data_IF_205361393802
#
_entry.id   IF_205361393802
#
_cell.length_a   1.000
_cell.length_b   1.000
_cell.length_c   1.000
_cell.angle_alpha   90.00
_cell.angle_beta   90.00
_cell.angle_gamma   90.00
#
_symmetry.space_group_name_H-M   'P 1'
#
loop_
_entity.id
_entity.type
_entity.pdbx_description
1 polymer ?
#
# COMPACT_ATOMS: atom_id res chain seq x y z
N UNK A 1 -14.64 40.79 23.50
CA UNK A 1 -14.53 40.23 22.02
C UNK A 1 -13.49 40.26 21.23
N UNK A 2 -12.71 41.81 20.85
CA UNK A 2 -10.91 41.32 20.24
C UNK A 2 -10.48 40.90 20.77
N UNK A 3 -9.83 40.76 22.32
CA UNK A 3 -9.44 39.95 22.92
C UNK A 3 -9.10 38.20 22.95
N UNK A 4 -10.26 38.11 22.84
CA UNK A 4 -10.67 36.89 23.06
C UNK A 4 -10.38 35.91 21.42
N UNK A 5 -10.98 36.57 20.26
CA UNK A 5 -10.63 36.41 18.97
C UNK A 5 -9.70 36.83 18.46
N UNK A 6 -8.76 37.57 19.23
CA UNK A 6 -6.74 37.34 19.14
C UNK A 6 -6.11 35.96 19.36
N UNK A 7 -6.68 35.48 20.82
CA UNK A 7 -6.62 34.15 21.47
C UNK A 7 -6.73 33.50 20.68
N UNK A 8 -8.04 33.35 20.05
CA UNK A 8 -8.48 31.94 19.37
C UNK A 8 -7.62 31.64 18.47
N UNK A 9 -7.26 32.95 17.45
CA UNK A 9 -6.38 32.82 16.30
C UNK A 9 -5.05 32.88 16.68
N UNK A 10 -4.15 33.04 18.12
CA UNK A 10 -3.49 32.44 18.35
C UNK A 10 -3.03 30.64 18.43
N UNK A 11 -3.99 30.30 19.61
CA UNK A 11 -4.07 29.02 19.84
C UNK A 11 -4.18 28.24 18.12
N UNK A 12 -5.37 28.56 16.91
CA UNK A 12 -4.75 28.03 15.48
C UNK A 12 -3.58 28.00 15.43
N UNK A 13 -2.89 29.25 15.25
CA UNK A 13 -1.37 29.04 14.52
C UNK A 13 -0.85 28.65 15.15
N UNK A 14 -0.79 27.91 17.06
CA UNK A 14 -0.19 27.37 17.89
C UNK A 14 -0.54 25.85 17.22
N UNK A 15 -1.61 25.34 17.07
CA UNK A 15 -2.09 23.60 16.71
C UNK A 15 -1.57 23.23 15.53
N UNK A 16 -1.26 24.69 14.29
CA UNK A 16 -0.83 24.54 13.18
C UNK A 16 0.55 24.01 13.09
N UNK A 17 0.95 25.18 14.35
CA UNK A 17 2.77 24.65 13.99
C UNK A 17 3.14 23.64 14.93
N UNK A 18 2.59 23.43 15.39
CA UNK A 18 2.65 21.94 16.07
C UNK A 18 2.57 20.76 15.23
N UNK A 19 1.47 20.56 14.20
CA UNK A 19 1.15 19.33 13.44
C UNK A 19 2.35 19.44 12.43
N UNK A 20 3.01 20.99 11.37
CA UNK A 20 3.40 21.05 10.82
C UNK A 20 5.55 20.30 11.03
N UNK A 21 5.54 20.15 12.37
CA UNK A 21 7.01 19.65 12.87
C UNK A 21 6.77 17.88 12.28
N UNK A 22 7.69 17.52 11.38
CA UNK A 22 7.43 15.89 11.61
C UNK A 22 8.07 15.80 12.72
N UNK A 23 7.02 14.63 13.51
CA UNK A 23 7.32 14.04 14.53
C UNK A 23 8.00 13.03 14.33
N UNK A 24 9.26 13.00 13.91
CA UNK A 24 10.81 12.17 13.91
C UNK A 24 10.85 12.03 15.31
N UNK A 25 10.04 11.10 15.82
CA UNK A 25 10.52 9.76 16.88
C UNK A 25 11.57 9.13 16.37
N UNK A 26 13.00 9.01 17.29
CA UNK A 26 13.31 7.99 16.64
C UNK A 26 12.64 6.60 17.11
N UNK A 27 12.31 6.39 16.38
CA UNK A 27 11.71 4.57 15.95
C UNK A 27 12.84 4.31 16.36
N UNK A 28 12.63 3.58 17.37
CA UNK A 28 13.94 2.23 17.74
C UNK A 28 13.12 1.44 16.49
N UNK A 29 14.79 1.47 16.00
CA UNK A 29 14.04 0.26 14.80
C UNK A 29 13.60 -1.13 15.49
N UNK A 30 13.18 -2.31 14.98
CA UNK A 30 12.94 -3.18 15.71
C UNK A 30 13.41 -4.75 14.90
N UNK A 31 14.35 -4.88 16.07
CA UNK A 31 15.48 -6.13 16.06
C UNK A 31 15.24 -7.37 15.95
N UNK A 32 13.54 -7.90 15.71
CA UNK A 32 13.35 -8.85 15.70
C UNK A 32 12.11 -9.23 14.25
N UNK A 33 11.98 -10.03 13.52
CA UNK A 33 11.49 -10.34 12.43
C UNK A 33 9.71 -10.70 13.27
N UNK A 34 8.57 -10.15 12.39
CA UNK A 34 7.57 -10.35 12.50
C UNK A 34 6.48 -11.47 11.75
N UNK A 35 6.20 -12.00 12.64
CA UNK A 35 5.43 -13.40 12.15
C UNK A 35 4.00 -12.97 12.57
N UNK A 36 2.85 -13.49 11.13
CA UNK A 36 2.06 -13.80 11.23
C UNK A 36 1.52 -15.41 11.11
N UNK A 37 1.55 -16.33 12.50
CA UNK A 37 2.12 -17.55 12.95
C UNK A 37 1.17 -18.13 11.96
N UNK A 38 1.12 -19.31 11.46
CA UNK A 38 0.14 -20.50 10.91
C UNK A 38 -1.06 -20.75 11.67
N UNK A 39 -0.93 -20.14 12.96
CA UNK A 39 -2.06 -20.31 14.01
C UNK A 39 -3.28 -18.94 14.48
N UNK A 40 -2.32 -18.04 13.30
CA UNK A 40 -2.76 -16.61 13.58
C UNK A 40 -2.54 -15.60 14.38
N UNK A 41 -1.67 -15.98 15.51
CA UNK A 41 -0.94 -15.33 16.54
C UNK A 41 0.37 -14.28 15.78
N UNK A 42 0.51 -13.21 16.38
CA UNK A 42 1.45 -12.07 15.84
C UNK A 42 2.77 -12.13 16.89
N UNK A 43 3.84 -12.54 16.17
CA UNK A 43 5.02 -12.76 17.03
C UNK A 43 5.46 -11.02 16.54
N UNK A 44 7.13 -10.39 17.46
CA UNK A 44 7.69 -9.52 17.01
C UNK A 44 7.40 -8.52 17.74
N UNK A 45 6.07 -7.86 17.45
CA UNK A 45 5.58 -6.83 16.98
C UNK A 45 3.93 -6.49 18.01
N UNK A 46 3.78 -5.72 18.92
CA UNK A 46 2.67 -5.31 19.00
C UNK A 46 1.70 -4.37 18.19
N UNK A 47 2.35 -3.75 17.15
CA UNK A 47 1.36 -2.92 16.60
C UNK A 47 0.72 -3.42 14.91
N UNK A 48 0.34 -4.57 15.54
CA UNK A 48 -0.35 -5.80 14.29
C UNK A 48 -1.82 -5.89 15.22
N UNK A 49 -3.00 -5.52 15.08
CA UNK A 49 -4.26 -5.50 15.59
C UNK A 49 -4.74 -6.88 14.98
N UNK A 50 -5.64 -7.91 15.59
CA UNK A 50 -5.97 -9.28 15.06
C UNK A 50 -7.32 -9.20 15.44
N UNK A 51 -8.22 -9.21 14.72
CA UNK A 51 -9.68 -9.78 14.50
C UNK A 51 -10.08 -11.02 13.23
N UNK A 52 -10.05 -11.99 13.89
CA UNK A 52 -10.05 -13.43 13.61
C UNK A 52 -9.11 -13.35 12.31
N UNK A 53 -9.56 -13.29 11.01
CA UNK A 53 -8.59 -13.48 9.71
C UNK A 53 -8.25 -12.00 9.50
N UNK A 54 -8.63 -11.11 9.76
CA UNK A 54 -7.80 -9.46 9.54
C UNK A 54 -7.11 -9.03 11.02
N UNK A 55 -5.64 -9.00 9.92
CA UNK A 55 -4.53 -8.03 10.66
C UNK A 55 -4.61 -6.73 10.10
N UNK A 56 -4.67 -5.84 11.03
CA UNK A 56 -4.30 -4.02 10.76
C UNK A 56 -3.26 -3.94 11.81
N UNK A 57 -2.10 -3.18 10.79
CA UNK A 57 -1.46 -2.16 11.31
C UNK A 57 -1.71 -1.08 12.19
N UNK A 58 -1.67 -0.79 13.27
CA UNK A 58 -1.77 0.24 14.09
C UNK A 58 -1.09 1.59 14.45
N UNK A 59 -0.04 1.30 14.21
CA UNK A 59 1.25 2.25 13.84
C UNK A 59 2.48 2.08 13.14
N UNK A 60 3.52 2.80 12.27
CA UNK A 60 4.28 2.78 11.52
C UNK A 60 4.97 1.54 11.85
N UNK A 61 5.64 0.89 11.34
CA UNK A 61 6.84 0.05 11.77
C UNK A 61 8.36 -0.16 10.91
N UNK A 62 9.17 -0.07 11.50
CA UNK A 62 10.71 0.17 11.32
C UNK A 62 11.41 -0.72 11.30
N UNK A 63 11.94 -1.94 10.29
CA UNK A 63 12.82 -2.72 10.74
C UNK A 63 13.86 -3.37 10.63
N UNK A 64 15.01 -3.15 11.16
CA UNK A 64 16.11 -3.55 10.98
C UNK A 64 16.82 -5.20 10.58
N UNK A 65 16.93 -4.92 9.15
CA UNK A 65 17.30 -6.17 8.62
C UNK A 65 18.85 -6.36 8.67
N UNK A 66 19.58 -5.95 9.44
CA UNK A 66 21.12 -6.61 9.82
C UNK A 66 21.10 -7.97 10.59
N UNK A 67 19.90 -8.08 11.02
CA UNK A 67 20.00 -9.88 11.92
C UNK A 67 18.69 -10.59 11.01
N UNK A 68 17.81 -10.00 10.21
CA UNK A 68 16.90 -10.50 9.25
C UNK A 68 16.29 -10.24 7.87
N UNK A 69 16.36 -11.25 7.40
CA UNK A 69 16.17 -11.32 5.81
C UNK A 69 14.37 -10.35 5.59
N UNK A 70 13.32 -10.70 6.47
CA UNK A 70 12.14 -10.03 5.82
C UNK A 70 11.74 -8.85 7.55
N UNK A 71 10.67 -8.23 7.02
CA UNK A 71 9.71 -7.39 7.95
C UNK A 71 8.37 -8.10 8.41
N UNK A 72 7.49 -8.73 7.31
CA UNK A 72 6.81 -9.74 7.81
C UNK A 72 6.78 -10.72 7.09
N UNK A 73 6.71 -11.70 7.84
CA UNK A 73 6.96 -13.13 7.02
C UNK A 73 5.63 -13.40 7.64
N UNK A 74 4.59 -14.25 6.46
CA UNK A 74 3.54 -14.94 6.75
C UNK A 74 3.32 -16.26 6.94
N UNK A 75 2.94 -16.90 7.53
CA UNK A 75 2.68 -18.55 7.34
C UNK A 75 0.61 -19.13 7.58
N UNK A 76 0.27 -18.14 7.34
CA UNK A 76 -1.23 -18.05 7.46
C UNK A 76 -1.93 -17.75 6.36
N UNK A 77 -2.49 -18.60 5.45
CA UNK A 77 -3.71 -18.76 4.06
C UNK A 77 -4.68 -17.77 4.71
N UNK A 78 -5.78 -17.46 4.03
CA UNK A 78 -7.09 -17.00 3.81
C UNK A 78 -7.21 -15.66 4.80
N UNK A 79 -5.87 -14.99 4.92
CA UNK A 79 -6.04 -13.51 5.77
C UNK A 79 -6.25 -12.33 4.98
N UNK A 80 -6.32 -11.19 5.48
CA UNK A 80 -6.01 -9.68 5.62
C UNK A 80 -5.47 -9.20 6.05
N UNK A 81 -4.03 -8.45 5.23
CA UNK A 81 -3.41 -7.89 6.07
C UNK A 81 -3.71 -6.08 5.58
N UNK A 82 -3.88 -5.51 6.59
CA UNK A 82 -4.15 -4.48 5.91
C UNK A 82 -3.11 -3.10 6.88
N UNK A 83 -2.56 -2.46 6.39
CA UNK A 83 -1.83 -1.26 6.85
C UNK A 83 -2.40 0.03 7.14
N UNK A 84 -3.65 -0.01 6.90
CA UNK A 84 -4.48 1.07 7.29
C UNK A 84 -3.51 2.43 6.90
N UNK A 85 -2.72 2.58 5.83
CA UNK A 85 -2.18 4.04 5.50
C UNK A 85 -0.77 3.70 6.45
N UNK A 86 -0.57 3.15 7.16
CA UNK A 86 1.09 3.55 8.03
C UNK A 86 2.03 2.17 7.48
N UNK A 87 3.31 3.17 7.30
CA UNK A 87 4.41 2.49 6.92
C UNK A 87 5.27 1.11 7.38
N UNK A 88 5.50 0.22 6.53
CA UNK A 88 6.27 -0.68 6.76
C UNK A 88 7.15 -0.16 6.66
N UNK A 89 8.88 0.00 6.99
CA UNK A 89 10.21 0.72 6.24
C UNK A 89 11.41 -0.14 7.02
N UNK A 90 12.40 -0.26 5.84
CA UNK A 90 13.24 -1.32 5.88
C UNK A 90 14.23 -0.38 6.11
N UNK A 91 15.62 -1.11 5.52
CA UNK A 91 16.90 -0.50 5.41
C UNK A 91 17.56 -0.71 4.28
N UNK A 92 17.03 -1.00 2.65
CA UNK A 92 17.44 -1.58 2.13
C UNK A 92 17.93 -2.60 1.75
N UNK A 93 17.59 -3.83 2.38
CA UNK A 93 18.38 -5.21 2.44
C UNK A 93 16.49 -6.15 2.81
N UNK A 94 16.89 -6.81 2.68
CA UNK A 94 15.47 -7.88 3.24
C UNK A 94 14.62 -7.70 2.09
N UNK A 95 13.21 -8.49 2.59
CA UNK A 95 11.82 -8.91 2.16
C UNK A 95 10.46 -7.53 2.82
N UNK A 96 10.03 -6.24 2.73
CA UNK A 96 9.16 -6.19 3.42
C UNK A 96 7.90 -7.14 3.84
N UNK A 97 7.31 -7.68 2.63
CA UNK A 97 6.08 -8.43 2.87
C UNK A 97 6.66 -9.90 2.67
N UNK A 98 6.70 -11.42 3.17
CA UNK A 98 7.05 -12.02 2.47
C UNK A 98 5.90 -13.49 2.43
N UNK A 99 5.41 -13.56 1.33
CA UNK A 99 4.36 -14.57 1.18
C UNK A 99 4.79 -16.28 0.64
N UNK A 100 5.65 -16.49 1.31
CA UNK A 100 5.75 -17.98 0.50
C UNK A 100 5.29 -18.94 0.94
N UNK A 101 4.74 -20.01 -0.01
CA UNK A 101 3.81 -21.15 -0.29
C UNK A 101 2.40 -20.34 0.39
N UNK A 102 2.26 -19.07 0.60
CA UNK A 102 0.76 -19.11 1.24
C UNK A 102 -0.28 -18.80 -0.14
N UNK A 103 -1.85 -18.97 0.28
CA UNK A 103 -3.09 -19.29 -0.56
C UNK A 103 -4.01 -18.15 0.20
N UNK A 104 -4.49 -17.30 -1.02
CA UNK A 104 -5.27 -16.31 -0.63
C UNK A 104 -5.14 -15.52 0.82
N UNK A 105 -3.74 -14.76 0.81
CA UNK A 105 -3.70 -13.38 1.28
C UNK A 105 -3.91 -12.51 0.50
N UNK A 106 -4.84 -11.70 1.07
CA UNK A 106 -4.91 -10.21 0.89
C UNK A 106 -3.77 -9.35 1.69
N UNK A 107 -3.23 -8.59 0.95
CA UNK A 107 -2.14 -7.63 0.76
C UNK A 107 -3.07 -6.13 0.95
N UNK A 108 -2.87 -5.26 1.75
CA UNK A 108 -4.06 -3.85 1.21
C UNK A 108 -3.27 -2.68 1.98
N UNK A 109 -3.36 -0.92 1.58
CA UNK A 109 -3.22 -0.16 2.02
C UNK A 109 -1.98 0.36 2.71
N UNK A 110 -0.62 -0.18 2.27
CA UNK A 110 0.61 -0.31 3.06
C UNK A 110 1.49 1.22 2.55
N UNK A 111 2.17 1.46 2.90
CA UNK A 111 3.45 2.28 2.41
C UNK A 111 4.30 1.39 2.66
N UNK A 112 4.75 0.45 1.89
CA UNK A 112 6.21 0.02 1.81
C UNK A 112 7.45 0.69 1.39
N UNK A 113 8.48 0.98 2.21
CA UNK A 113 9.55 1.60 1.57
C UNK A 113 10.98 0.91 2.16
N UNK A 114 11.88 1.59 1.44
CA UNK A 114 13.08 1.17 1.85
C UNK A 114 13.80 -0.38 2.00
N UNK A 115 12.99 -1.06 1.32
CA UNK A 115 13.06 -2.93 1.11
C UNK A 115 14.34 -3.41 -0.03
N UNK A 116 15.00 -4.38 0.22
CA UNK A 116 15.41 -5.39 -1.09
C UNK A 116 14.47 -5.47 -2.46
N UNK A 117 13.16 -6.24 -1.36
CA UNK A 117 11.64 -6.89 -2.43
C UNK A 117 10.84 -6.11 -1.27
N UNK A 118 9.91 -5.15 -1.57
CA UNK A 118 8.57 -5.12 -1.21
C UNK A 118 7.78 -5.76 -0.78
N UNK A 119 7.29 -6.33 -1.68
CA UNK A 119 6.39 -7.85 -1.45
C UNK A 119 7.03 -9.28 -2.41
N UNK A 120 7.07 -10.18 -1.99
CA UNK A 120 7.65 -11.22 -2.17
C UNK A 120 6.90 -12.35 -2.31
N UNK A 121 6.83 -12.76 -3.49
CA UNK A 121 6.02 -14.36 -4.10
C UNK A 121 4.53 -14.29 -3.47
N UNK A 122 3.56 -13.34 -4.22
CA UNK A 122 2.43 -13.80 -3.92
C UNK A 122 1.72 -15.14 -4.55
N UNK A 123 0.90 -15.66 -4.32
CA UNK A 123 0.67 -16.84 -5.59
C UNK A 123 -0.64 -17.37 -4.95
N UNK A 124 -1.23 -17.89 -5.72
CA UNK A 124 -2.61 -19.02 -5.11
C UNK A 124 -3.82 -17.95 -4.74
N UNK A 125 -4.25 -16.75 -5.26
CA UNK A 125 -5.96 -16.81 -4.92
C UNK A 125 -5.42 -15.01 -4.10
N UNK A 126 -3.54 -14.64 -4.12
CA UNK A 126 -3.25 -13.43 -3.62
C UNK A 126 -3.91 -12.30 -3.74
N UNK A 127 -4.35 -11.15 -3.32
CA UNK A 127 -5.01 -9.85 -4.35
C UNK A 127 -3.99 -8.91 -3.30
N UNK A 128 -3.17 -8.07 -3.74
CA UNK A 128 -2.32 -6.76 -3.33
C UNK A 128 -3.51 -5.60 -3.66
N UNK A 129 -3.57 -4.60 -3.26
CA UNK A 129 -4.61 -3.65 -3.38
C UNK A 129 -3.79 -2.39 -2.56
N UNK A 130 -3.91 -1.56 -3.50
CA UNK A 130 -4.12 0.12 -3.22
C UNK A 130 -2.63 0.44 -2.10
N UNK A 131 -1.69 -0.36 -2.13
CA UNK A 131 -0.18 -0.47 -1.61
C UNK A 131 0.30 0.87 -2.40
N UNK A 132 1.45 1.63 -1.63
CA UNK A 132 2.18 2.69 -2.18
C UNK A 132 3.66 1.90 -1.64
N UNK A 133 4.85 1.24 -2.95
CA UNK A 133 6.09 0.45 -2.77
C UNK A 133 7.04 1.43 -3.36
N UNK A 134 7.50 2.11 -2.75
CA UNK A 134 8.46 2.77 -3.15
C UNK A 134 10.07 2.74 -2.78
N UNK A 135 11.36 3.20 -3.17
CA UNK A 135 12.67 3.56 -2.80
C UNK A 135 12.85 1.93 -2.44
N UNK A 136 12.18 0.77 -3.15
CA UNK A 136 12.79 -0.52 -2.82
C UNK A 136 13.75 -0.67 -4.38
N UNK A 137 14.58 -1.92 -4.30
CA UNK A 137 15.23 -2.32 -5.47
C UNK A 137 14.16 -2.95 -6.19
N UNK A 138 13.52 -4.13 -5.85
CA UNK A 138 12.29 -4.56 -6.68
C UNK A 138 11.18 -4.00 -5.61
N UNK A 139 10.06 -4.05 -6.64
CA UNK A 139 8.90 -3.64 -5.62
C UNK A 139 8.11 -4.43 -5.48
N UNK A 140 7.90 -4.88 -6.57
CA UNK A 140 7.26 -6.59 -5.92
C UNK A 140 7.68 -7.37 -6.95
N UNK A 141 8.27 -8.64 -6.60
CA UNK A 141 8.78 -10.38 -6.80
C UNK A 141 7.51 -11.13 -7.27
N UNK A 142 7.46 -11.17 -8.80
CA UNK A 142 6.46 -12.28 -9.21
C UNK A 142 6.72 -13.85 -9.50
N UNK A 143 8.16 -14.15 -8.75
CA UNK A 143 8.80 -15.18 -9.68
C UNK A 143 7.96 -16.63 -9.14
N UNK A 144 7.53 -17.45 -10.37
CA UNK A 144 6.36 -18.04 -10.31
C UNK A 144 5.28 -17.58 -9.97
N UNK A 145 4.67 -16.88 -10.00
CA UNK A 145 3.50 -16.34 -10.00
C UNK A 145 1.72 -16.31 -10.67
N UNK A 146 1.16 -17.37 -9.41
CA UNK A 146 0.00 -17.81 -10.45
C UNK A 146 -1.60 -17.34 -9.71
N UNK A 147 -2.59 -16.74 -10.71
CA UNK A 147 -3.95 -17.06 -10.03
C UNK A 147 -3.72 -15.72 -9.14
N UNK A 148 -3.47 -14.71 -9.27
CA UNK A 148 -3.70 -13.37 -8.36
C UNK A 148 -3.86 -12.01 -9.07
N UNK A 149 -4.31 -11.22 -7.85
CA UNK A 149 -4.83 -10.22 -8.79
C UNK A 149 -3.97 -8.69 -7.89
N UNK A 150 -3.28 -7.62 -8.71
CA UNK A 150 -2.80 -7.17 -8.16
C UNK A 150 -3.75 -5.49 -9.21
N UNK A 151 -3.80 -4.76 -7.79
CA UNK A 151 -5.27 -3.43 -8.44
C UNK A 151 -4.78 -2.85 -7.18
N UNK A 152 -4.56 -1.13 -8.65
CA UNK A 152 -4.46 0.17 -7.94
C UNK A 152 -3.06 0.59 -6.76
N UNK A 153 -2.29 -0.35 -7.21
CA UNK A 153 -0.63 0.12 -6.40
C UNK A 153 0.13 0.95 -7.15
N UNK A 154 0.51 1.81 -6.54
CA UNK A 154 1.36 2.64 -6.66
C UNK A 154 2.95 2.21 -6.46
N UNK A 155 3.65 1.94 -7.54
CA UNK A 155 5.14 1.74 -7.72
C UNK A 155 5.77 2.21 -8.25
N UNK A 156 5.88 3.53 -8.79
CA UNK A 156 6.79 4.29 -9.03
C UNK A 156 7.95 5.10 -7.37
N UNK A 157 8.93 4.90 -8.76
CA UNK A 157 10.06 5.31 -7.21
C UNK A 157 11.03 4.11 -7.08
N UNK A 158 10.77 2.74 -7.38
CA UNK A 158 11.68 1.73 -7.25
C UNK A 158 12.67 1.96 -8.21
N UNK A 159 14.05 1.15 -8.33
CA UNK A 159 14.53 0.47 -9.39
C UNK A 159 14.19 -0.38 -9.86
N UNK A 160 13.25 -1.76 -10.01
CA UNK A 160 12.35 -2.14 -10.73
C UNK A 160 11.26 -2.06 -9.71
N UNK A 161 10.04 -1.57 -10.53
CA UNK A 161 8.75 -1.86 -9.84
C UNK A 161 8.12 -2.89 -9.63
N UNK A 162 8.49 -3.97 -10.76
CA UNK A 162 7.73 -5.53 -11.01
C UNK A 162 8.86 -6.08 -11.56
N UNK A 163 9.04 -7.37 -11.00
CA UNK A 163 9.81 -8.23 -11.74
C UNK A 163 8.73 -9.45 -12.01
N UNK A 164 8.82 -10.13 -13.29
CA UNK A 164 8.06 -11.28 -13.39
C UNK A 164 8.97 -12.72 -14.01
N UNK A 165 8.98 -13.80 -13.54
CA UNK A 165 9.56 -14.77 -13.97
C UNK A 165 8.26 -15.82 -14.30
N UNK A 166 8.02 -16.76 -15.01
CA UNK A 166 7.17 -17.71 -14.92
C UNK A 166 5.40 -17.32 -14.24
N UNK A 167 5.17 -15.92 -14.90
CA UNK A 167 3.75 -15.85 -14.22
C UNK A 167 2.89 -16.76 -15.30
N UNK A 168 1.71 -16.66 -14.67
CA UNK A 168 0.19 -16.84 -15.61
C UNK A 168 -1.07 -17.00 -14.75
N UNK A 169 -1.68 -16.62 -15.35
CA UNK A 169 -3.44 -16.62 -14.75
C UNK A 169 -3.51 -14.96 -14.02
N UNK A 170 -2.98 -14.12 -13.67
CA UNK A 170 -3.04 -12.92 -13.33
C UNK A 170 -3.38 -12.02 -13.67
N UNK A 171 -3.88 -11.08 -12.85
CA UNK A 171 -5.18 -9.63 -13.82
C UNK A 171 -4.01 -8.29 -12.87
N UNK A 172 -3.99 -7.50 -13.46
CA UNK A 172 -3.46 -6.48 -13.21
C UNK A 172 -4.43 -4.95 -14.02
N UNK A 173 -4.88 -4.50 -12.47
CA UNK A 173 -5.66 -3.45 -13.00
C UNK A 173 -5.13 -2.05 -12.34
N UNK A 174 -5.21 -1.01 -13.23
CA UNK A 174 -5.28 0.23 -12.38
C UNK A 174 -4.00 0.43 -11.61
N UNK A 175 -3.08 -0.36 -11.80
CA UNK A 175 -1.76 0.17 -11.03
C UNK A 175 -0.75 1.05 -11.85
N UNK A 176 -0.12 1.98 -11.05
CA UNK A 176 0.71 2.84 -11.29
C UNK A 176 2.27 2.28 -11.79
N UNK A 177 2.66 1.97 -12.99
CA UNK A 177 4.14 1.42 -12.85
C UNK A 177 4.57 2.09 -14.31
N UNK A 178 6.06 2.21 -13.37
CA UNK A 178 7.66 3.12 -14.52
C UNK A 178 7.90 2.11 -14.89
N UNK A 179 8.55 0.90 -14.33
CA UNK A 179 9.35 -0.04 -14.94
C UNK A 179 9.33 -1.37 -14.64
N UNK A 180 9.39 -2.05 -15.45
CA UNK A 180 8.51 -3.44 -15.41
C UNK A 180 9.91 -4.07 -15.70
N UNK A 181 10.44 -5.49 -15.24
CA UNK A 181 11.68 -6.36 -15.72
C UNK A 181 10.99 -7.40 -15.60
N UNK A 182 11.19 -8.43 -16.71
CA UNK A 182 11.62 -10.18 -17.13
C UNK A 182 11.97 -10.77 -17.33
N UNK A 183 12.17 -12.10 -17.02
CA UNK A 183 12.58 -12.99 -17.54
C UNK A 183 12.20 -13.89 -18.72
N UNK A 184 13.14 -14.04 -19.54
CA UNK A 184 12.71 -15.14 -20.65
C UNK A 184 12.54 -16.64 -20.34
N UNK A 185 12.96 -16.76 -19.41
CA UNK A 185 13.20 -18.48 -19.14
C UNK A 185 12.02 -18.79 -18.71
N UNK A 186 11.21 -19.77 -19.30
CA UNK A 186 9.73 -20.88 -19.36
C UNK A 186 8.68 -19.88 -18.81
N UNK A 187 8.54 -18.50 -18.99
CA UNK A 187 6.74 -17.80 -19.23
C UNK A 187 5.71 -18.71 -20.06
N UNK A 188 4.83 -18.80 -19.50
CA UNK A 188 3.77 -19.34 -19.88
C UNK A 188 2.91 -18.07 -20.48
N UNK A 189 3.27 -17.50 -21.41
CA UNK A 189 2.45 -16.54 -22.11
C UNK A 189 1.18 -16.31 -22.50
N UNK A 190 0.13 -15.47 -22.39
CA UNK A 190 -1.01 -15.46 -23.25
C UNK A 190 -2.18 -15.49 -21.66
N UNK A 191 -1.79 -16.06 -20.27
CA UNK A 191 -2.64 -15.84 -18.99
C UNK A 191 -2.81 -14.98 -18.07
N UNK A 192 -2.31 -13.70 -18.34
CA UNK A 192 -2.13 -12.73 -17.75
C UNK A 192 -2.52 -11.44 -18.28
N UNK A 193 -3.56 -10.86 -17.69
CA UNK A 193 -4.05 -9.71 -18.21
C UNK A 193 -3.85 -8.43 -17.27
N UNK A 194 -3.68 -7.09 -18.49
CA UNK A 194 -3.44 -5.67 -17.99
C UNK A 194 -5.04 -4.88 -18.41
N UNK A 195 -5.12 -4.01 -17.61
CA UNK A 195 -5.70 -3.34 -18.22
C UNK A 195 -6.22 -2.24 -17.60
N UNK A 196 -6.34 -0.92 -17.47
CA UNK A 196 -6.24 0.48 -17.36
C UNK A 196 -4.47 1.08 -16.33
N UNK A 197 -3.73 0.11 -16.67
CA UNK A 197 -2.45 0.86 -15.96
C UNK A 197 -1.78 1.82 -16.74
N UNK A 198 -1.40 3.03 -15.65
CA UNK A 198 -0.13 3.41 -15.99
C UNK A 198 1.19 2.95 -15.88
N UNK A 199 1.83 3.21 -17.60
CA UNK A 199 3.26 3.14 -17.75
C UNK A 199 3.88 4.26 -17.94
N UNK A 200 5.08 4.01 -16.84
CA UNK A 200 6.21 5.28 -17.17
C UNK A 200 6.94 5.40 -18.74
N UNK A 201 6.62 4.39 -19.63
CA UNK A 201 7.49 4.34 -20.79
C UNK A 201 6.21 4.67 -22.05
N UNK A 202 5.09 4.79 -21.36
CA UNK A 202 4.02 5.00 -22.61
C UNK A 202 3.75 6.16 -23.10
N UNK A 203 4.23 6.59 -23.94
CA UNK A 203 4.12 7.50 -25.05
C UNK A 203 2.98 7.53 -25.71
N UNK A 204 2.29 7.37 -25.81
CA UNK A 204 0.61 6.99 -26.78
C UNK A 204 -0.45 8.25 -26.45
N UNK A 205 -1.19 8.82 -26.92
CA UNK A 205 -2.20 9.76 -27.19
C UNK A 205 -3.80 9.84 -26.62
N UNK A 206 -3.98 10.73 -26.67
CA UNK A 206 -5.62 10.35 -25.54
C UNK A 206 -6.43 11.71 -26.49
N UNK A 207 -7.09 11.33 -27.69
CA UNK A 207 -7.66 12.50 -28.59
C UNK A 207 -9.03 12.62 -28.56
N UNK A 208 -9.54 11.83 -27.84
CA UNK A 208 -11.16 11.67 -26.85
C UNK A 208 -11.02 12.17 -25.52
N UNK A 209 -10.12 12.40 -24.81
CA UNK A 209 -10.00 12.53 -23.54
C UNK A 209 -10.48 12.36 -22.25
N UNK A 210 -10.78 11.26 -22.71
CA UNK A 210 -11.22 10.11 -21.42
C UNK A 210 -10.48 9.67 -20.62
N UNK A 211 -8.67 9.86 -21.01
CA UNK A 211 -8.15 9.35 -19.86
C UNK A 211 -7.08 8.46 -19.91
N UNK A 212 -7.65 7.53 -20.91
CA UNK A 212 -6.95 6.10 -21.48
C UNK A 212 -5.94 6.45 -22.98
N UNK A 213 -5.30 5.97 -23.00
CA UNK A 213 -4.82 5.89 -24.13
C UNK A 213 -5.04 5.07 -25.67
N UNK A 214 -5.32 5.91 -26.88
CA UNK A 214 -6.20 5.26 -28.38
C UNK A 214 -4.41 4.01 -29.01
N UNK A 215 -3.72 3.97 -28.25
CA UNK A 215 -2.96 2.38 -28.82
C UNK A 215 -2.52 1.81 -27.84
N UNK A 216 -2.72 0.41 -27.78
CA UNK A 216 -2.24 -0.78 -26.90
C UNK A 216 -0.31 -0.31 -26.23
N UNK A 217 -0.53 -0.24 -25.11
CA UNK A 217 0.94 -0.38 -24.26
C UNK A 217 1.26 -1.87 -24.36
N UNK A 218 2.31 -2.53 -25.64
CA UNK A 218 3.13 -3.57 -25.33
C UNK A 218 3.86 -3.78 -23.75
N UNK A 219 3.25 -5.19 -23.01
CA UNK A 219 3.82 -5.16 -21.32
C UNK A 219 5.10 -5.88 -21.73
N UNK A 220 5.14 -7.01 -22.33
CA UNK A 220 6.01 -7.75 -22.29
C UNK A 220 5.89 -8.72 -23.85
N UNK A 221 7.26 -9.11 -24.36
CA UNK A 221 7.33 -10.28 -25.14
C UNK A 221 8.27 -11.75 -24.90
N UNK A 222 7.65 -12.86 -25.46
CA UNK A 222 8.42 -13.77 -25.37
C UNK A 222 8.73 -14.75 -26.10
N UNK A 223 9.49 -15.15 -26.31
CA UNK A 223 9.95 -16.44 -27.30
C UNK A 223 9.22 -17.38 -26.30
N UNK A 224 8.71 -17.96 -27.01
CA UNK A 224 8.23 -19.80 -26.78
C UNK A 224 8.25 -20.87 -27.77
N UNK A 225 9.27 -21.79 -28.02
CA UNK A 225 9.43 -22.30 -28.93
C UNK A 225 9.32 -21.62 -29.99
N UNK A 226 8.98 -22.69 -31.06
CA UNK A 226 8.65 -21.54 -32.38
C UNK A 226 7.46 -20.48 -32.48
N UNK A 227 6.79 -20.33 -31.48
CA UNK A 227 6.25 -18.44 -31.49
C UNK A 227 6.62 -17.71 -30.72
N UNK A 228 6.25 -16.51 -31.17
CA UNK A 228 6.84 -14.97 -30.26
C UNK A 228 5.01 -14.58 -29.63
N UNK A 229 4.79 -14.87 -28.71
CA UNK A 229 3.75 -14.11 -27.52
C UNK A 229 3.89 -12.68 -27.57
N UNK A 230 3.10 -11.96 -27.42
CA UNK A 230 3.05 -10.76 -26.82
C UNK A 230 1.81 -10.03 -25.88
N UNK A 231 2.24 -9.64 -24.73
CA UNK A 231 1.08 -9.11 -23.91
C UNK A 231 0.93 -7.56 -23.91
N UNK A 232 -0.26 -7.26 -24.14
CA UNK A 232 -0.74 -5.83 -23.86
C UNK A 232 -1.64 -5.31 -22.77
N UNK A 233 -1.73 -4.19 -22.47
CA UNK A 233 -2.51 -3.66 -22.02
C UNK A 233 -3.18 -2.79 -22.90
N UNK A 234 -4.31 -3.09 -23.24
CA UNK A 234 -5.39 -2.34 -24.16
C UNK A 234 -5.74 -0.90 -24.19
N UNK A 235 -5.70 -0.60 -22.66
CA UNK A 235 -6.44 0.51 -22.00
C UNK A 235 -5.56 1.31 -21.30
N UNK A 236 -3.93 1.54 -21.50
CA UNK A 236 -2.99 2.29 -20.29
C UNK A 236 -3.55 3.13 -20.39
N UNK A 237 -3.70 4.05 -18.90
CA UNK A 237 -3.43 5.50 -18.54
C UNK A 237 -2.67 6.33 -19.54
N UNK A 238 -3.31 7.78 -19.43
CA UNK A 238 -2.56 8.80 -20.16
C UNK A 238 -1.45 9.34 -18.75
N UNK A 239 -1.97 9.53 -17.69
CA UNK A 239 -1.54 9.68 -16.68
C UNK A 239 -1.51 8.49 -14.82
N UNK A 240 -0.94 9.12 -14.01
CA UNK A 240 -0.68 8.62 -12.80
C UNK A 240 -2.29 7.72 -12.29
N UNK A 241 -2.43 6.78 -11.83
CA UNK A 241 -4.06 6.44 -11.36
C UNK A 241 -3.56 7.58 -9.98
N UNK A 242 -4.66 7.88 -9.60
CA UNK A 242 -4.47 9.05 -8.56
C UNK A 242 -5.01 8.16 -7.32
N UNK A 243 -4.14 7.53 -6.34
CA UNK A 243 -4.51 6.89 -5.30
C UNK A 243 -4.39 7.54 -3.89
N UNK A 244 -5.55 8.14 -3.73
CA UNK A 244 -5.83 8.99 -2.49
C UNK A 244 -5.10 8.81 -1.42
N UNK A 245 -3.50 9.50 -1.29
CA UNK A 245 -2.93 9.39 -0.26
C UNK A 245 -3.84 10.12 0.75
N UNK A 246 -3.85 8.49 1.85
CA UNK A 246 -4.87 8.80 3.35
C UNK A 246 -4.09 9.83 3.60
N UNK A 247 -4.42 11.10 3.89
CA UNK A 247 -3.01 12.05 4.45
C UNK A 247 -3.61 11.85 5.98
N UNK A 248 -2.78 11.97 7.04
CA UNK A 248 -3.02 11.07 8.04
C UNK A 248 -2.97 12.65 9.16
N UNK A 249 -2.92 14.13 8.65
CA UNK A 249 -3.46 14.58 9.10
C UNK A 249 -5.09 15.19 8.71
N UNK A 250 -5.85 14.62 8.44
CA UNK A 250 -7.25 14.84 8.09
C UNK A 250 -7.62 14.01 9.61
N UNK A 251 -7.33 12.92 10.23
CA UNK A 251 -8.03 11.91 11.30
C UNK A 251 -8.06 12.95 12.05
N UNK A 252 -7.17 14.40 12.43
CA UNK A 252 -6.86 14.83 13.23
C UNK A 252 -7.94 15.78 13.77
N UNK A 253 -8.57 17.25 12.59
CA UNK A 253 -9.35 17.43 12.24
C UNK A 253 -10.52 16.66 12.69
N UNK A 254 -10.90 15.68 12.08
CA UNK A 254 -12.09 14.57 12.56
C UNK A 254 -12.37 14.54 13.89
N UNK A 255 -11.25 14.11 14.33
CA UNK A 255 -11.19 14.08 15.44
C UNK A 255 -11.38 15.49 16.77
N UNK A 256 -10.85 16.23 16.48
CA UNK A 256 -11.34 17.28 16.76
C UNK A 256 -13.00 18.14 16.67
N UNK A 257 -13.30 17.22 15.43
CA UNK A 257 -14.81 18.02 14.88
C UNK A 257 -15.58 17.09 15.85
N UNK A 258 -15.25 15.87 16.06
CA UNK A 258 -15.99 15.08 17.32
C UNK A 258 -16.27 15.47 18.65
N UNK A 259 -14.57 15.53 19.10
CA UNK A 259 -14.70 16.33 20.34
C UNK A 259 -15.69 17.64 20.48
N UNK A 260 -15.36 18.32 19.62
CA UNK A 260 -15.88 19.82 19.35
C UNK A 260 -17.99 19.35 19.80
N UNK A 261 -17.75 18.82 18.48
CA UNK A 261 -19.49 18.00 18.62
C UNK A 261 -19.84 17.60 20.00
N UNK A 262 -19.42 16.61 20.67
CA UNK A 262 -19.01 15.97 21.99
C UNK A 262 -19.53 17.16 23.45
N UNK A 263 -18.83 17.89 23.06
CA UNK A 263 -18.50 19.49 24.49
C UNK A 263 -20.06 20.14 24.33
N UNK A 264 -20.53 20.39 22.90
CA UNK A 264 -21.72 20.96 22.57
C UNK A 264 -23.23 20.13 22.84
N UNK A 265 -22.73 19.09 22.65
CA UNK A 265 -24.00 17.87 23.03
C UNK A 265 -23.99 18.03 24.87
N UNK A 266 -22.97 17.72 25.47
CA UNK A 266 -22.64 17.99 26.50
C UNK A 266 -23.42 18.94 27.59
N UNK A 267 -22.75 20.21 26.98
CA UNK A 267 -23.96 21.54 27.19
C UNK A 267 -25.07 21.92 27.29
N UNK A 268 -25.59 21.49 26.17
CA UNK A 268 -26.92 21.53 25.99
C UNK A 268 -27.96 20.13 26.62
N UNK A 269 -27.18 19.27 27.23
CA UNK A 269 -27.76 18.08 28.02
C UNK A 269 -27.68 18.54 29.34
N UNK A 270 -26.79 19.45 29.52
CA UNK A 270 -26.40 19.87 31.56
C UNK A 270 -27.57 21.25 31.52
N UNK A 271 -27.78 22.11 30.38
CA UNK A 271 -28.48 23.33 30.81
C UNK A 271 -30.20 22.45 30.40
N UNK A 272 -30.01 21.43 29.96
CA UNK A 272 -31.77 21.26 30.05
C UNK A 272 -31.83 20.45 31.10
N UNK A 273 -30.78 19.78 32.03
CA UNK A 273 -31.23 19.11 33.22
C UNK A 273 -31.44 20.29 34.41
N UNK A 274 -30.63 21.17 34.22
CA UNK A 274 -31.01 22.28 35.29
C UNK A 274 -32.19 23.28 34.92
N UNK A 275 -32.54 23.13 33.82
CA UNK A 275 -34.01 23.59 33.72
C UNK A 275 -35.29 22.86 33.97
N UNK A 276 -35.26 21.21 34.48
CA UNK A 276 -36.53 20.76 34.81
C UNK A 276 -35.57 20.68 36.35
N UNK A 277 -34.69 21.38 36.91
CA UNK A 277 -34.84 20.88 38.59
C UNK A 277 -35.13 21.96 39.17
N UNK A 278 -35.83 23.32 38.86
CA UNK A 278 -36.25 24.61 38.86
C UNK A 278 -38.00 24.03 38.86
#
# INVERSE_FOLDING_TARGET
MRKSVSLLVLLLLFSIMWVSIPQIGLVKAQRSSIFIRSDGSVEGTSKIQVDGNYYTLTGNITVDTSHVDHGIYVEKDNIIIDGSGYTLEGNGEGTGIQLYQRIGVKIKNFHIINWGCGINNPKNECIIEGNWITECNTGINLADTHNCTFIGNELLGNHEDIFLMRIYANKFVGNNIGKLYWSTAFLVPGENSFDGNYWGEYEGTDEDKDGFGDTPFMVYQVDYGDTNITCYDNHPLIEPAMIPEFPSWIILPLFLLVTFVGVIVRKRLSQSVTRYAK
#
